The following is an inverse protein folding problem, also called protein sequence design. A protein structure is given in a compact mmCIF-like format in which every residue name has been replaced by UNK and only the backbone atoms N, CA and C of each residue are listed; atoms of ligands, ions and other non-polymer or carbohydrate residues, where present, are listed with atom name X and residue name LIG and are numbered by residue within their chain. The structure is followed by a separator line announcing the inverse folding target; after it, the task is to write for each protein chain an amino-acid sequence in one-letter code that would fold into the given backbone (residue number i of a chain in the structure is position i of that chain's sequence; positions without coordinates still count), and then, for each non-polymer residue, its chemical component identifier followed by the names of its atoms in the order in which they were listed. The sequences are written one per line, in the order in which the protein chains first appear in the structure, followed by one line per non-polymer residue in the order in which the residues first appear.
data_IF_642031707203
#
_entry.id   IF_642031707203
#
_cell.length_a   1.000
_cell.length_b   1.000
_cell.length_c   1.000
_cell.angle_alpha   90.00
_cell.angle_beta   90.00
_cell.angle_gamma   90.00
#
_symmetry.space_group_name_H-M   'P 1'
#
loop_
_entity.id
_entity.type
_entity.pdbx_description
1 polymer ?
#
# COMPACT_ATOMS: atom_id res chain seq x y z
N UNK A 1 15.22 -4.66 -30.96
CA UNK A 1 13.88 -4.56 -31.62
C UNK A 1 13.06 -5.09 -29.79
N UNK A 2 12.26 -4.66 -29.43
CA UNK A 2 11.88 -4.94 -28.15
C UNK A 2 10.92 -6.32 -28.68
N UNK A 3 10.95 -7.45 -27.94
CA UNK A 3 10.06 -8.29 -27.85
C UNK A 3 8.99 -8.89 -26.99
N UNK A 4 8.11 -8.86 -27.74
CA UNK A 4 6.58 -8.98 -26.98
C UNK A 4 6.63 -10.06 -25.47
N UNK A 5 7.74 -10.62 -25.39
CA UNK A 5 8.26 -11.54 -24.37
C UNK A 5 9.02 -11.26 -23.21
N UNK A 6 9.43 -9.79 -23.69
CA UNK A 6 10.23 -8.81 -22.35
C UNK A 6 9.20 -7.97 -22.00
N UNK A 7 8.42 -7.54 -22.86
CA UNK A 7 7.45 -6.82 -22.37
C UNK A 7 6.27 -7.34 -21.28
N UNK A 8 5.54 -8.64 -21.40
CA UNK A 8 5.33 -9.68 -20.56
C UNK A 8 5.69 -9.59 -19.44
N UNK A 9 7.15 -9.67 -19.69
CA UNK A 9 7.80 -10.05 -18.33
C UNK A 9 7.99 -8.74 -17.36
N UNK A 10 8.40 -7.71 -18.34
CA UNK A 10 8.17 -6.25 -17.36
C UNK A 10 6.97 -6.17 -17.05
N UNK A 11 5.65 -6.35 -17.47
CA UNK A 11 4.49 -6.31 -16.75
C UNK A 11 4.20 -7.27 -15.78
N UNK A 12 4.19 -8.30 -15.71
CA UNK A 12 4.98 -9.31 -14.41
C UNK A 12 5.63 -8.75 -13.50
N UNK A 13 6.97 -8.04 -13.80
CA UNK A 13 7.26 -7.58 -12.69
C UNK A 13 6.64 -6.26 -11.58
N UNK A 14 6.11 -5.66 -12.59
CA UNK A 14 5.41 -4.41 -12.56
C UNK A 14 3.82 -4.80 -11.56
N UNK A 15 3.19 -5.89 -11.93
CA UNK A 15 1.50 -6.77 -11.17
C UNK A 15 2.91 -7.03 -9.70
N UNK A 16 3.68 -7.87 -9.62
CA UNK A 16 4.88 -8.15 -8.32
C UNK A 16 4.49 -6.98 -7.57
N UNK A 17 5.25 -6.05 -7.96
CA UNK A 17 5.16 -5.03 -7.03
C UNK A 17 3.97 -4.34 -6.36
N UNK A 18 2.90 -4.66 -7.34
CA UNK A 18 1.54 -3.92 -6.60
C UNK A 18 1.17 -4.97 -5.77
N UNK A 19 1.26 -6.58 -5.77
CA UNK A 19 0.88 -7.25 -4.98
C UNK A 19 1.84 -6.73 -3.59
N UNK A 20 3.17 -6.99 -3.66
CA UNK A 20 3.67 -6.91 -2.53
C UNK A 20 3.46 -5.09 -1.87
N UNK A 21 3.22 -4.39 -2.13
CA UNK A 21 2.24 -3.01 -1.63
C UNK A 21 1.31 -3.73 -1.13
N UNK A 22 0.13 -4.31 -1.75
CA UNK A 22 -0.96 -4.54 -1.42
C UNK A 22 -0.48 -5.53 0.34
N UNK A 23 0.04 -6.59 -0.02
CA UNK A 23 0.82 -7.27 0.91
C UNK A 23 0.97 -6.27 2.56
N UNK A 24 1.65 -5.34 2.18
CA UNK A 24 2.42 -4.31 3.24
C UNK A 24 0.98 -3.37 4.08
N UNK A 25 0.11 -2.99 2.62
CA UNK A 25 -1.17 -2.10 3.10
C UNK A 25 -1.49 -3.01 3.73
N UNK A 26 -2.03 -4.46 3.48
CA UNK A 26 -3.32 -5.34 4.48
C UNK A 26 -2.68 -5.67 6.08
N UNK A 27 -1.02 -5.43 6.14
CA UNK A 27 -0.59 -5.29 7.23
C UNK A 27 -0.45 -4.29 8.03
N UNK A 28 -0.04 -3.01 7.50
CA UNK A 28 -0.30 -1.74 7.90
C UNK A 28 -1.92 -1.12 8.61
N UNK A 29 -2.90 -1.80 7.48
CA UNK A 29 -4.64 -2.23 8.27
C UNK A 29 -5.19 -2.49 9.51
N UNK A 30 -3.69 -3.83 9.59
CA UNK A 30 -4.57 -4.58 10.41
C UNK A 30 -3.68 -3.67 12.05
N UNK A 31 -3.28 -2.59 11.91
CA UNK A 31 -2.38 -2.21 13.06
C UNK A 31 -3.43 -1.36 13.64
N UNK A 32 -3.85 -1.10 14.84
CA UNK A 32 -4.42 -0.70 15.63
C UNK A 32 -3.72 1.41 15.43
N UNK A 33 -2.76 1.55 15.71
CA UNK A 33 -2.15 2.65 15.32
C UNK A 33 -0.89 2.90 14.46
N UNK A 34 -0.73 3.88 13.32
CA UNK A 34 0.46 3.68 12.74
C UNK A 34 1.49 4.55 13.63
N UNK A 35 2.67 4.73 13.23
CA UNK A 35 3.13 5.50 13.73
C UNK A 35 3.81 6.36 12.78
N UNK A 36 4.59 7.49 13.00
CA UNK A 36 4.47 8.41 12.03
C UNK A 36 5.48 8.11 11.10
N UNK A 37 6.22 7.26 11.36
CA UNK A 37 7.39 6.49 10.35
C UNK A 37 6.91 5.72 9.03
N UNK A 38 5.69 4.65 9.47
CA UNK A 38 4.99 4.13 9.02
C UNK A 38 4.13 5.16 7.79
N UNK A 39 3.55 6.08 8.73
CA UNK A 39 2.47 6.86 7.55
C UNK A 39 3.96 7.42 6.56
N UNK A 40 4.92 8.19 6.74
CA UNK A 40 5.65 8.20 5.87
C UNK A 40 6.59 7.32 5.33
N UNK A 41 6.39 5.89 5.51
CA UNK A 41 6.77 5.01 4.73
C UNK A 41 5.78 4.44 3.85
N UNK A 42 4.78 4.54 3.77
CA UNK A 42 3.52 4.86 2.90
C UNK A 42 3.34 5.42 1.84
N UNK A 43 3.33 6.43 2.49
CA UNK A 43 3.94 7.88 1.35
C UNK A 43 4.49 7.69 0.51
N UNK A 44 5.98 7.27 0.86
CA UNK A 44 7.36 7.31 0.14
C UNK A 44 7.20 6.36 -1.18
N UNK A 45 6.69 4.91 0.11
CA UNK A 45 5.68 3.61 -1.43
C UNK A 45 4.34 4.15 -2.51
N UNK A 46 3.60 4.76 -1.85
CA UNK A 46 2.64 5.32 -2.51
C UNK A 46 2.93 6.12 -3.84
N UNK A 47 4.11 6.91 -3.75
CA UNK A 47 4.74 8.14 -4.97
C UNK A 47 5.47 7.33 -5.69
N UNK A 48 6.36 5.88 -5.40
CA UNK A 48 6.93 5.34 -6.70
C UNK A 48 5.78 4.38 -7.23
N UNK A 49 5.00 3.87 -6.47
CA UNK A 49 3.83 3.07 -7.22
C UNK A 49 3.13 4.19 -8.01
N UNK A 50 2.98 5.47 -7.79
CA UNK A 50 2.41 6.84 -8.95
C UNK A 50 3.05 6.63 -10.04
N UNK A 51 4.65 6.87 -10.00
CA UNK A 51 6.00 7.01 -11.03
C UNK A 51 5.25 5.56 -11.81
N UNK A 52 5.03 4.04 -11.00
CA UNK A 52 5.13 3.05 -11.75
C UNK A 52 4.33 2.96 -12.37
N UNK A 53 2.79 3.10 -12.23
CA UNK A 53 1.31 3.17 -13.45
C UNK A 53 2.17 3.94 -14.71
N UNK A 54 2.91 4.96 -14.54
CA UNK A 54 3.29 5.55 -16.19
C UNK A 54 4.03 4.91 -16.82
N UNK A 55 5.21 4.03 -15.90
CA UNK A 55 5.74 2.67 -16.88
C UNK A 55 4.58 1.57 -17.29
N UNK A 56 4.15 1.49 -16.71
CA UNK A 56 3.17 0.56 -17.02
C UNK A 56 1.91 0.94 -17.78
N UNK A 57 1.77 1.97 -18.14
CA UNK A 57 0.60 2.65 -19.15
C UNK A 57 1.50 2.66 -20.45
N UNK A 58 2.92 3.03 -20.43
CA UNK A 58 3.31 3.10 -21.48
C UNK A 58 3.67 1.75 -22.00
N UNK A 59 4.14 0.75 -21.03
CA UNK A 59 4.44 -1.12 -21.88
C UNK A 59 2.98 -1.22 -22.11
N UNK A 60 1.99 -1.05 -21.76
CA UNK A 60 0.74 -1.75 -22.09
C UNK A 60 0.19 -0.77 -23.91
N UNK A 61 0.96 0.41 -23.92
CA UNK A 61 0.27 0.73 -24.86
C UNK A 61 1.42 -0.26 -26.18
N UNK A 62 2.74 -0.10 -25.59
CA UNK A 62 3.39 -0.93 -26.45
C UNK A 62 3.13 -2.35 -27.28
N UNK A 63 2.10 -3.22 -25.90
CA UNK A 63 2.09 -4.58 -26.23
C UNK A 63 0.47 -4.40 -26.85
N UNK A 64 -0.17 -3.55 -26.70
CA UNK A 64 -1.88 -3.11 -27.48
C UNK A 64 -1.52 -2.79 -29.27
N UNK A 65 -0.25 -2.44 -29.26
CA UNK A 65 0.41 -1.86 -30.75
C UNK A 65 1.17 -3.14 -31.51
N UNK A 66 1.33 -4.33 -30.69
CA UNK A 66 1.75 -5.48 -31.23
C UNK A 66 1.24 -6.90 -31.47
N UNK A 67 0.39 -6.47 -30.78
CA UNK A 67 -0.93 -7.82 -31.24
C UNK A 67 -2.14 -7.04 -32.12
N UNK A 68 -2.70 -8.58 -33.02
CA UNK A 68 -3.57 -8.12 -34.32
C UNK A 68 -5.37 -8.00 -33.67
N UNK A 69 -4.88 -8.76 -31.99
CA UNK A 69 -6.67 -8.72 -31.65
C UNK A 69 -5.82 -7.65 -30.15
N UNK A 70 -6.34 -6.98 -29.73
CA UNK A 70 -6.09 -5.95 -28.44
C UNK A 70 -6.70 -6.87 -27.00
N UNK A 71 -7.51 -7.57 -27.36
CA UNK A 71 -9.09 -8.18 -26.48
C UNK A 71 -8.01 -8.06 -25.11
N UNK A 72 -7.14 -9.20 -25.46
CA UNK A 72 -6.88 -9.75 -23.73
C UNK A 72 -5.72 -8.21 -23.14
N UNK A 73 -5.24 -7.91 -24.29
CA UNK A 73 -4.35 -6.62 -23.29
C UNK A 73 -5.60 -5.81 -22.42
N UNK A 74 -6.54 -5.37 -23.42
CA UNK A 74 -7.40 -4.60 -22.58
C UNK A 74 -7.88 -5.15 -21.30
N UNK A 75 -8.53 -6.24 -21.28
CA UNK A 75 -8.72 -7.18 -19.86
C UNK A 75 -7.83 -6.96 -19.01
N UNK A 76 -6.34 -7.18 -19.07
CA UNK A 76 -4.78 -6.97 -18.77
C UNK A 76 -4.95 -5.88 -17.80
N UNK A 77 -5.13 -4.61 -18.86
CA UNK A 77 -5.81 -3.37 -18.31
C UNK A 77 -6.35 -2.76 -17.23
N UNK A 78 -7.37 -3.42 -16.84
CA UNK A 78 -8.32 -3.42 -16.68
C UNK A 78 -8.30 -3.78 -15.33
N UNK A 79 -7.72 -5.30 -15.03
CA UNK A 79 -7.60 -5.84 -14.13
C UNK A 79 -6.27 -5.45 -13.23
N UNK A 80 -5.58 -4.94 -13.67
CA UNK A 80 -4.18 -4.11 -13.40
C UNK A 80 -4.56 -2.69 -12.72
N UNK A 81 -5.96 -1.45 -13.23
CA UNK A 81 -5.74 -0.81 -12.90
C UNK A 81 -6.96 -0.56 -11.92
N UNK A 82 -7.97 -1.66 -11.98
CA UNK A 82 -9.11 -2.01 -10.74
C UNK A 82 -8.24 -2.25 -9.45
N UNK A 83 -7.15 -3.29 -9.47
CA UNK A 83 -6.23 -3.42 -8.43
C UNK A 83 -5.15 -2.44 -8.07
N UNK A 84 -4.45 -1.40 -9.06
CA UNK A 84 -3.75 -0.38 -8.52
C UNK A 84 -4.86 0.59 -8.08
N UNK A 85 -5.73 1.46 -8.65
CA UNK A 85 -6.94 2.69 -8.28
C UNK A 85 -6.72 1.92 -6.83
N UNK A 86 -7.19 1.09 -6.34
CA UNK A 86 -8.14 0.22 -5.30
C UNK A 86 -6.80 0.33 -4.11
N UNK A 87 -5.81 0.21 -4.28
CA UNK A 87 -4.58 0.43 -3.25
C UNK A 87 -3.72 1.75 -3.67
N UNK A 88 -3.92 2.62 -4.19
CA UNK A 88 -3.77 3.79 -4.12
C UNK A 88 -5.00 5.06 -3.16
N UNK A 89 -5.94 4.63 -3.35
CA UNK A 89 -6.82 4.94 -2.65
C UNK A 89 -7.16 4.50 -0.54
N UNK A 90 -6.91 3.34 -1.01
CA UNK A 90 -6.57 2.17 0.67
C UNK A 90 -5.33 2.96 1.49
N UNK A 91 -4.12 3.10 0.69
CA UNK A 91 -2.94 3.79 0.85
C UNK A 91 -3.29 5.69 1.22
N UNK A 92 -4.13 6.30 0.40
CA UNK A 92 -4.63 7.17 1.29
C UNK A 92 -5.33 7.56 1.95
N UNK A 93 -6.36 6.84 1.86
CA UNK A 93 -7.24 6.55 3.43
C UNK A 93 -6.73 6.70 4.58
N UNK A 94 -5.61 5.23 4.62
CA UNK A 94 -4.93 5.33 5.40
C UNK A 94 -3.58 5.80 6.05
N UNK A 95 -3.35 6.81 5.36
CA UNK A 95 -2.30 7.91 5.63
C UNK A 95 -3.20 9.21 6.36
N UNK A 96 -4.51 9.62 5.29
CA UNK A 96 -5.06 10.64 6.02
C UNK A 96 -5.66 10.13 7.62
N UNK A 97 -6.25 8.81 7.56
CA UNK A 97 -6.83 8.43 8.68
C UNK A 97 -5.50 8.66 10.05
N UNK A 98 -4.78 7.59 9.70
CA UNK A 98 -3.51 7.80 10.57
C UNK A 98 -3.16 9.04 11.05
N UNK A 99 -3.07 10.17 10.14
CA UNK A 99 -2.19 12.02 10.70
C UNK A 99 -3.41 12.24 11.41
N UNK A 100 -4.78 12.19 11.56
CA UNK A 100 -5.98 12.48 12.18
C UNK A 100 -5.83 11.91 13.95
N UNK A 101 -5.61 10.83 13.68
CA UNK A 101 -4.76 10.14 15.05
C UNK A 101 -3.89 10.69 15.98
N UNK A 102 -2.88 11.12 14.91
CA UNK A 102 -1.62 11.26 15.12
C UNK A 102 -1.51 12.84 16.30
N UNK A 103 -2.76 13.78 15.26
CA UNK A 103 -3.02 15.49 15.60
C UNK A 103 -3.96 15.22 16.75
N UNK A 104 -4.71 14.15 16.83
CA UNK A 104 -6.13 14.09 17.96
C UNK A 104 -5.48 13.66 19.71
N UNK A 105 -4.49 13.54 19.87
CA UNK A 105 -3.93 13.27 20.74
C UNK A 105 -3.22 14.63 21.28
N UNK A 106 -3.43 15.84 21.20
CA UNK A 106 -3.53 17.46 21.74
C UNK A 106 -4.42 18.18 21.84
N UNK A 107 -5.88 17.73 21.87
CA UNK A 107 -6.87 18.37 22.08
C UNK A 107 -7.85 17.59 22.68
N UNK A 108 -7.61 17.41 24.25
CA UNK A 108 -9.07 18.04 25.00
C UNK A 108 -8.46 17.75 26.76
N UNK A 109 -7.72 19.02 26.97
CA UNK A 109 -7.63 19.60 28.24
C UNK A 109 -8.90 20.88 28.51
N UNK A 110 -10.11 20.62 28.68
CA UNK A 110 -10.75 21.76 29.47
C UNK A 110 -11.16 20.85 31.02
N UNK A 111 -10.72 21.38 31.72
CA UNK A 111 -11.19 21.45 33.02
C UNK A 111 -12.77 21.17 33.82
N UNK A 112 -12.98 20.51 34.47
CA UNK A 112 -13.82 20.19 35.84
C UNK A 112 -13.52 19.10 36.75
N UNK A 113 -12.44 19.63 37.57
CA UNK A 113 -13.12 18.96 38.90
C UNK A 113 -13.97 17.87 39.38
N UNK A 114 -13.38 17.17 39.57
CA UNK A 114 -14.26 15.60 40.36
C UNK A 114 -12.97 14.45 41.15
N UNK A 115 -12.30 15.00 42.03
CA UNK A 115 -11.71 14.13 42.47
C UNK A 115 -12.12 12.29 42.73
N UNK A 116 -11.10 11.31 42.70
CA UNK A 116 -11.61 10.27 43.11
C UNK A 116 -10.35 9.37 43.12
N UNK A 117 -9.07 9.23 44.14
CA UNK A 117 -8.53 8.13 44.12
C UNK A 117 -8.83 7.04 43.40
N UNK A 118 -7.77 5.93 42.97
CA UNK A 118 -7.26 4.39 42.67
C UNK A 118 -6.29 4.27 41.75
N UNK A 119 -5.31 3.48 42.13
CA UNK A 119 -4.68 2.42 41.25
C UNK A 119 -3.73 2.69 39.86
N UNK A 120 -2.63 2.02 40.66
CA UNK A 120 -1.08 1.76 40.22
C UNK A 120 -1.18 1.34 38.62
N UNK A 121 -0.19 2.62 38.07
CA UNK A 121 -0.06 2.10 36.92
C UNK A 121 0.84 0.69 36.84
N UNK A 122 0.32 -0.45 35.58
CA UNK A 122 1.07 -1.01 34.99
C UNK A 122 1.64 -0.25 33.53
N UNK A 123 2.76 -0.71 32.51
CA UNK A 123 2.88 0.02 31.44
C UNK A 123 1.57 -0.90 30.41
N UNK A 124 1.03 0.11 29.52
CA UNK A 124 0.40 -0.48 28.65
C UNK A 124 1.10 -0.78 27.58
N UNK A 125 1.32 -2.40 27.30
CA UNK A 125 2.07 -3.12 26.07
C UNK A 125 1.39 -2.38 24.55
N UNK A 126 1.99 -1.19 24.21
CA UNK A 126 2.71 -0.90 23.07
C UNK A 126 2.47 -2.24 22.11
N UNK A 127 1.96 -2.54 21.73
CA UNK A 127 2.28 -3.68 20.39
C UNK A 127 3.06 -3.13 19.32
N UNK A 128 4.11 -2.63 19.57
CA UNK A 128 5.33 -1.74 18.94
C UNK A 128 5.45 -2.71 17.40
N UNK A 129 4.83 -2.58 16.55
CA UNK A 129 5.30 -3.12 15.31
C UNK A 129 6.99 -3.78 15.18
N UNK A 130 7.21 -4.96 15.91
CA UNK A 130 8.70 -5.40 16.01
C UNK A 130 8.83 -6.41 15.35
N UNK A 131 9.13 -6.39 13.82
CA UNK A 131 9.73 -7.72 13.10
C UNK A 131 8.85 -6.76 11.61
N UNK A 132 8.82 -6.04 10.99
CA UNK A 132 8.78 -6.09 9.69
C UNK A 132 10.24 -6.35 8.75
N UNK A 133 10.76 -7.74 9.29
CA UNK A 133 11.86 -8.20 8.24
C UNK A 133 11.30 -9.98 7.92
N UNK A 134 12.03 -10.14 7.07
CA UNK A 134 11.68 -11.40 6.72
C UNK A 134 10.30 -12.40 6.21
N UNK A 135 9.46 -11.83 5.67
CA UNK A 135 9.04 -13.01 4.55
C UNK A 135 8.58 -12.34 3.25
N UNK A 136 9.86 -12.38 2.16
CA UNK A 136 9.65 -12.28 0.42
C UNK A 136 9.94 -14.10 0.11
N UNK A 137 8.93 -14.34 0.89
CA UNK A 137 8.39 -16.10 0.67
C UNK A 137 7.40 -16.24 -0.58
N UNK A 138 7.74 -16.06 -1.50
CA UNK A 138 7.74 -16.79 -3.29
C UNK A 138 6.32 -17.10 -3.18
N UNK A 139 5.89 -16.39 -4.39
CA UNK A 139 4.90 -16.76 -5.55
C UNK A 139 4.47 -18.10 -5.57
N UNK A 140 3.33 -18.08 -4.93
CA UNK A 140 1.82 -18.82 -5.54
C UNK A 140 1.53 -18.18 -7.11
N UNK A 141 1.52 -18.98 -7.78
CA UNK A 141 0.66 -19.76 -8.74
C UNK A 141 -0.47 -18.54 -9.48
N UNK A 142 0.33 -18.36 -10.99
CA UNK A 142 -0.66 -17.93 -12.06
C UNK A 142 0.01 -19.35 -12.94
N UNK A 143 -0.42 -20.15 -13.15
CA UNK A 143 -0.77 -21.17 -14.65
C UNK A 143 -2.24 -20.93 -15.21
#
# INVERSE_FOLDING_TARGET
MADMKGFIKKRASIKAKLTQFNTYLNISKSCKKLSEVQVIEIEYRLNIFESLYEKYDALQDELEALVDDPSEQYAEREEFEKLYYGLVASARQLISGARKLLEGDSASEVDSNRSTIFGNGGPIPVRSCKRLAVKLGILTLLS
#
